data_IF_719774558679
#
_entry.id   IF_719774558679
#
_cell.length_a   1.000
_cell.length_b   1.000
_cell.length_c   1.000
_cell.angle_alpha   90.00
_cell.angle_beta   90.00
_cell.angle_gamma   90.00
#
_symmetry.space_group_name_H-M   'P 1'
#
loop_
_entity.id
_entity.type
_entity.pdbx_description
1 polymer ?
#
# COMPACT_ATOMS: atom_id res chain seq x y z
N UNK A 1 -14.76 -20.51 -10.57
CA UNK A 1 -15.80 -19.48 -9.07
C UNK A 1 -15.54 -17.94 -9.64
N UNK A 2 -15.66 -17.35 -10.30
CA UNK A 2 -15.39 -15.41 -10.21
C UNK A 2 -15.43 -14.81 -9.02
N UNK A 3 -13.96 -14.71 -8.38
CA UNK A 3 -13.72 -13.58 -7.30
C UNK A 3 -14.27 -12.54 -7.94
N UNK A 4 -15.56 -11.76 -6.73
CA UNK A 4 -16.13 -10.79 -6.98
C UNK A 4 -14.91 -9.83 -6.22
N UNK A 5 -14.35 -8.78 -7.47
CA UNK A 5 -13.64 -7.87 -7.29
C UNK A 5 -14.10 -6.87 -6.05
N UNK A 6 -13.03 -7.12 -5.20
CA UNK A 6 -13.41 -6.30 -3.46
C UNK A 6 -13.40 -4.97 -4.23
N UNK A 7 -14.49 -3.85 -3.98
CA UNK A 7 -14.23 -2.55 -4.13
C UNK A 7 -12.84 -1.74 -3.28
N UNK A 8 -11.99 -1.53 -4.02
CA UNK A 8 -11.14 -0.56 -2.74
C UNK A 8 -11.43 1.13 -2.64
N UNK A 9 -11.89 1.44 -1.81
CA UNK A 9 -12.22 2.59 -1.84
C UNK A 9 -10.90 3.23 -1.48
N UNK A 10 -9.97 3.41 -0.90
CA UNK A 10 -8.45 3.89 -1.20
C UNK A 10 -7.03 2.86 -1.52
N UNK A 11 -6.49 3.66 -2.73
CA UNK A 11 -5.37 2.56 -3.07
C UNK A 11 -3.80 4.08 -3.02
N UNK A 12 -3.94 3.58 -1.95
CA UNK A 12 -1.88 4.17 -1.89
C UNK A 12 -0.87 3.51 -2.65
N UNK A 13 -0.37 4.44 -3.20
CA UNK A 13 0.67 3.87 -4.13
C UNK A 13 2.01 4.96 -3.32
N UNK A 14 2.86 3.73 -3.51
CA UNK A 14 4.63 4.07 -2.62
C UNK A 14 5.19 4.04 -3.54
N UNK A 15 6.28 4.47 -4.57
CA UNK A 15 7.28 4.66 -5.33
C UNK A 15 8.45 3.96 -4.21
N UNK A 16 8.73 2.86 -4.74
CA UNK A 16 10.32 2.00 -3.78
C UNK A 16 11.02 2.14 -4.37
N UNK A 17 11.89 2.97 -5.14
CA UNK A 17 13.41 3.23 -5.76
C UNK A 17 14.31 3.35 -4.69
N UNK A 18 15.20 2.20 -4.43
CA UNK A 18 16.37 2.38 -3.74
C UNK A 18 15.92 2.44 -2.06
N UNK A 19 14.46 2.05 -1.84
CA UNK A 19 14.20 1.98 -0.51
C UNK A 19 13.98 0.80 0.64
N UNK A 20 14.94 -0.09 0.24
CA UNK A 20 15.05 -1.30 0.66
C UNK A 20 15.12 -0.80 2.37
N UNK A 21 16.14 -0.31 3.04
CA UNK A 21 15.91 -0.08 4.58
C UNK A 21 14.98 0.59 5.09
N UNK A 22 14.32 1.82 3.92
CA UNK A 22 13.27 2.46 4.83
C UNK A 22 11.71 1.58 4.80
N UNK A 23 11.72 1.34 3.51
CA UNK A 23 10.59 0.87 3.11
C UNK A 23 9.70 -0.09 4.62
N UNK A 24 10.27 -1.14 5.14
CA UNK A 24 9.85 -1.35 6.27
C UNK A 24 9.42 -1.10 7.16
N UNK A 25 10.01 0.14 8.13
CA UNK A 25 9.32 1.00 9.10
C UNK A 25 8.22 1.92 7.79
N UNK A 26 8.29 2.11 6.68
CA UNK A 26 7.32 3.04 6.22
C UNK A 26 5.98 2.18 6.16
N UNK A 27 6.09 0.92 5.82
CA UNK A 27 4.80 0.53 6.00
C UNK A 27 4.01 0.07 7.07
N UNK A 28 5.12 -0.35 8.16
CA UNK A 28 4.68 -0.48 9.37
C UNK A 28 3.57 1.10 9.87
N UNK A 29 4.24 1.96 9.99
CA UNK A 29 3.50 3.30 10.30
C UNK A 29 2.65 3.24 9.38
N UNK A 30 2.12 3.27 8.18
CA UNK A 30 1.11 3.33 7.03
C UNK A 30 0.12 2.51 7.00
N UNK A 31 0.28 0.93 7.25
CA UNK A 31 -0.41 -0.04 7.19
C UNK A 31 -1.60 0.17 8.94
N UNK A 32 -0.66 0.75 9.44
CA UNK A 32 -0.83 0.73 11.15
C UNK A 32 -1.92 2.03 11.21
N UNK A 33 -1.64 3.45 11.12
CA UNK A 33 -2.31 3.91 10.48
C UNK A 33 -3.94 4.03 9.64
N UNK A 34 -3.88 3.46 8.60
CA UNK A 34 -4.75 3.16 8.02
C UNK A 34 -5.71 1.62 8.91
N UNK A 35 -5.42 0.75 9.37
CA UNK A 35 -6.32 -0.04 10.24
C UNK A 35 -6.50 0.27 12.12
N UNK A 36 -6.04 1.44 11.87
CA UNK A 36 -6.39 2.16 13.16
C UNK A 36 -7.56 2.96 12.93
N UNK A 37 -8.18 3.49 11.94
CA UNK A 37 -8.78 4.44 11.27
C UNK A 37 -9.89 3.69 10.18
N UNK A 38 -10.00 1.96 10.57
CA UNK A 38 -10.73 1.46 8.98
C UNK A 38 -12.40 2.36 9.19
N UNK A 39 -12.74 2.23 10.16
CA UNK A 39 -14.17 2.85 9.88
C UNK A 39 -14.51 4.10 8.89
N UNK A 40 -13.05 4.98 8.15
CA UNK A 40 -12.80 5.93 7.94
C UNK A 40 -12.67 5.73 6.77
N UNK A 41 -12.02 4.85 6.11
CA UNK A 41 -11.42 4.40 4.79
C UNK A 41 -11.83 3.59 4.32
N UNK A 42 -13.07 2.34 4.53
CA UNK A 42 -13.47 1.74 4.19
C UNK A 42 -11.99 0.51 3.51
N UNK A 43 -12.42 0.35 2.64
CA UNK A 43 -11.41 -1.14 1.65
C UNK A 43 -10.21 -0.18 1.61
N UNK A 44 -8.96 -0.97 1.49
CA UNK A 44 -7.70 0.11 1.18
C UNK A 44 -6.83 -1.39 0.32
N UNK A 45 -5.87 -0.82 -0.39
CA UNK A 45 -4.86 -1.06 -0.85
C UNK A 45 -3.32 -0.48 -0.29
N UNK A 46 -2.45 -1.12 -0.63
CA UNK A 46 -1.05 -0.20 -0.80
C UNK A 46 -0.17 -0.63 -1.55
N UNK A 47 0.00 -0.16 -2.64
CA UNK A 47 1.00 -1.01 -4.04
C UNK A 47 2.07 0.07 -3.96
N UNK A 48 2.79 -0.91 -3.98
CA UNK A 48 4.60 -0.39 -4.29
C UNK A 48 4.85 -0.66 -5.34
N UNK A 49 5.06 0.49 -6.29
CA UNK A 49 5.41 0.27 -7.39
C UNK A 49 7.11 0.87 -7.54
N UNK A 50 7.77 -0.16 -8.05
CA UNK A 50 9.14 -0.31 -8.38
C UNK A 50 9.52 0.09 -9.98
N UNK A 51 10.14 0.37 -9.88
CA UNK A 51 10.82 0.99 -11.40
C UNK A 51 12.01 0.42 -11.30
N UNK A 52 12.33 -0.84 -11.84
CA UNK A 52 13.73 -1.64 -12.28
C UNK A 52 14.70 -1.24 -13.35
N UNK A 53 13.86 0.23 -14.23
CA UNK A 53 14.31 0.58 -15.64
C UNK A 53 15.50 1.10 -15.58
N UNK A 54 16.75 1.38 -14.69
CA UNK A 54 17.82 2.10 -14.37
C UNK A 54 18.67 1.07 -14.25
N UNK A 55 19.76 0.71 -15.24
CA UNK A 55 21.14 -0.13 -14.74
C UNK A 55 21.81 0.76 -14.20
#
# INVERSE_FOLDING_TARGET
MSTLARVVDISVVIPAFNEEQRLGPTLDALTGYLRDNEGRWGEWEVVLADDPSRP
#
